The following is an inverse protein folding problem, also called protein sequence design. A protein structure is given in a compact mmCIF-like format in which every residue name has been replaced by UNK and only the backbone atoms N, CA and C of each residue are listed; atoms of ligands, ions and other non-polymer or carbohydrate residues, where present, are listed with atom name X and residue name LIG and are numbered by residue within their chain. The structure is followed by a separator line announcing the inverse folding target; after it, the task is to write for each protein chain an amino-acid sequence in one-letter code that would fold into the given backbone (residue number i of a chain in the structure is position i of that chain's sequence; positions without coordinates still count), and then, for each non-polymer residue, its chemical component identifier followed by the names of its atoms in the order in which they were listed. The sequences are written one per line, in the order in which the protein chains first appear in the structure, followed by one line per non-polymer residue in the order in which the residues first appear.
data_IF_125056489226
#
_entry.id   IF_125056489226
#
_cell.length_a   1.000
_cell.length_b   1.000
_cell.length_c   1.000
_cell.angle_alpha   90.00
_cell.angle_beta   90.00
_cell.angle_gamma   90.00
#
_symmetry.space_group_name_H-M   'P 1'
#
loop_
_entity.id
_entity.type
_entity.pdbx_description
1 polymer ?
#
# COMPACT_ATOMS: atom_id res chain seq x y z
N UNK A 1 -21.50 -56.50 -22.09
CA UNK A 1 -22.02 -56.75 -20.83
C UNK A 1 -20.67 -55.85 -19.31
N UNK A 2 -21.40 -54.98 -19.03
CA UNK A 2 -20.88 -54.49 -17.13
C UNK A 2 -19.62 -53.86 -17.39
N UNK A 3 -19.65 -52.59 -16.56
CA UNK A 3 -19.10 -51.73 -15.91
C UNK A 3 -17.81 -52.27 -15.23
N UNK A 4 -16.59 -51.35 -14.88
CA UNK A 4 -16.45 -51.00 -13.87
C UNK A 4 -15.30 -49.25 -14.22
N UNK A 5 -15.82 -48.58 -13.37
CA UNK A 5 -14.89 -47.14 -13.67
C UNK A 5 -14.45 -47.32 -12.07
N UNK A 6 -13.10 -46.85 -11.74
CA UNK A 6 -12.44 -47.08 -10.92
C UNK A 6 -11.89 -45.94 -10.61
N UNK A 7 -12.37 -43.82 -10.17
CA UNK A 7 -12.00 -42.96 -9.71
C UNK A 7 -11.07 -43.72 -8.38
N UNK A 8 -10.22 -43.49 -8.30
CA UNK A 8 -9.05 -43.21 -6.70
C UNK A 8 -9.71 -41.63 -6.07
N UNK A 9 -10.45 -41.85 -5.69
CA UNK A 9 -10.98 -40.54 -4.63
C UNK A 9 -9.90 -40.64 -3.28
N UNK A 10 -8.92 -39.73 -3.32
CA UNK A 10 -7.93 -39.71 -1.97
C UNK A 10 -8.72 -39.26 -0.95
N UNK A 11 -8.96 -40.53 -0.21
CA UNK A 11 -9.85 -39.86 1.00
C UNK A 11 -8.54 -38.89 2.00
N UNK A 12 -9.42 -38.20 2.89
CA UNK A 12 -9.14 -37.66 4.08
C UNK A 12 -8.36 -36.84 4.32
N UNK A 13 -8.24 -35.54 3.36
CA UNK A 13 -8.00 -34.16 4.25
C UNK A 13 -9.09 -33.64 4.54
N UNK A 14 -9.52 -34.00 6.22
CA UNK A 14 -10.39 -33.25 6.55
C UNK A 14 -9.86 -31.33 7.13
N UNK A 15 -10.36 -30.69 6.08
CA UNK A 15 -10.33 -29.23 6.40
C UNK A 15 -10.73 -29.13 7.45
N UNK A 16 -10.20 -28.81 8.35
CA UNK A 16 -10.53 -28.30 10.44
C UNK A 16 -11.15 -26.74 9.29
N UNK A 17 -12.15 -26.59 9.27
CA UNK A 17 -12.53 -24.96 8.93
C UNK A 17 -12.21 -24.10 10.00
N UNK A 18 -11.39 -24.02 10.16
CA UNK A 18 -10.27 -22.76 10.92
C UNK A 18 -11.70 -21.40 11.08
N UNK A 19 -12.57 -21.37 11.89
CA UNK A 19 -13.60 -20.35 11.99
C UNK A 19 -12.74 -19.57 12.78
N UNK A 20 -11.96 -18.46 12.15
CA UNK A 20 -11.02 -17.14 12.68
C UNK A 20 -11.59 -15.87 12.05
N UNK A 21 -12.73 -15.78 11.95
CA UNK A 21 -13.26 -14.48 11.34
C UNK A 21 -13.35 -13.46 12.13
N UNK A 22 -12.93 -13.63 13.65
CA UNK A 22 -13.03 -12.17 14.29
C UNK A 22 -12.10 -11.90 14.69
N UNK A 23 -10.44 -12.53 15.16
CA UNK A 23 -9.65 -11.80 15.24
C UNK A 23 -8.07 -11.18 14.17
N UNK A 24 -8.02 -12.30 12.55
CA UNK A 24 -8.23 -11.96 11.64
C UNK A 24 -8.23 -10.68 11.01
N UNK A 25 -9.02 -9.80 11.10
CA UNK A 25 -9.76 -8.22 10.92
C UNK A 25 -9.02 -7.67 11.93
N UNK A 26 -9.08 -7.71 13.08
CA UNK A 26 -8.04 -6.57 13.88
C UNK A 26 -6.71 -6.90 13.22
N UNK A 27 -5.95 -8.20 13.23
CA UNK A 27 -4.37 -8.22 12.60
C UNK A 27 -4.09 -7.71 11.36
N UNK A 28 -5.36 -7.83 10.43
CA UNK A 28 -4.98 -7.14 8.68
C UNK A 28 -5.14 -5.61 8.68
N UNK A 29 -6.02 -4.69 9.98
CA UNK A 29 -5.62 -3.60 10.41
C UNK A 29 -4.22 -3.35 10.66
N UNK A 30 -3.46 -3.69 11.55
CA UNK A 30 -2.22 -3.49 12.01
C UNK A 30 -1.08 -3.95 10.85
N UNK A 31 -1.62 -4.70 9.59
CA UNK A 31 -0.53 -4.72 8.98
C UNK A 31 -1.08 -3.92 7.33
N UNK A 32 -1.81 -3.30 7.30
CA UNK A 32 -2.47 -2.08 6.55
C UNK A 32 -1.39 -1.30 6.76
N UNK A 33 -0.96 -0.70 7.89
CA UNK A 33 -0.38 0.44 8.50
C UNK A 33 1.68 0.01 8.15
N UNK A 34 1.80 -1.29 8.11
CA UNK A 34 2.78 -1.49 7.30
C UNK A 34 2.96 -1.49 6.11
N UNK A 35 1.82 -2.30 5.65
CA UNK A 35 1.65 -1.83 3.93
C UNK A 35 2.12 -0.67 3.63
N UNK A 36 1.52 0.30 3.89
CA UNK A 36 1.77 1.52 3.34
C UNK A 36 3.09 2.33 3.75
N UNK A 37 3.93 1.67 4.61
CA UNK A 37 5.35 2.39 5.15
C UNK A 37 6.07 1.46 3.76
N UNK A 38 6.02 0.39 3.94
CA UNK A 38 6.21 -0.83 2.79
C UNK A 38 6.43 0.09 1.39
N UNK A 39 5.05 0.59 1.17
CA UNK A 39 5.12 1.38 -0.24
C UNK A 39 5.85 2.68 -0.11
N UNK A 40 5.98 3.28 0.58
CA UNK A 40 6.37 4.57 0.44
C UNK A 40 8.18 4.59 0.93
N UNK A 41 8.59 2.97 1.07
CA UNK A 41 9.71 3.34 1.90
C UNK A 41 10.66 3.31 2.85
N UNK A 42 9.36 3.35 3.80
CA UNK A 42 9.73 3.99 5.46
C UNK A 42 9.63 2.87 5.89
N UNK A 43 9.27 1.28 5.61
CA UNK A 43 9.34 0.14 6.78
C UNK A 43 10.54 -0.07 7.30
N UNK A 44 10.53 -0.64 8.33
CA UNK A 44 11.86 -0.96 9.12
C UNK A 44 12.14 -2.34 8.36
N UNK A 45 13.45 -3.21 9.01
CA UNK A 45 13.78 -4.20 8.30
C UNK A 45 12.78 -5.70 9.30
N UNK A 46 12.39 -5.17 10.66
CA UNK A 46 12.11 -6.27 10.90
C UNK A 46 10.44 -6.03 11.14
N UNK A 47 9.60 -4.86 10.96
CA UNK A 47 8.34 -4.76 10.07
C UNK A 47 8.43 -5.87 9.04
N UNK A 48 9.17 -5.22 7.94
CA UNK A 48 9.35 -5.93 6.89
C UNK A 48 9.17 -7.37 6.86
N UNK A 49 9.74 -8.34 7.48
CA UNK A 49 10.00 -9.64 7.81
C UNK A 49 8.43 -9.66 8.53
N UNK A 50 8.00 -9.32 9.28
CA UNK A 50 6.81 -9.70 9.92
C UNK A 50 5.91 -9.79 8.99
N UNK A 51 5.72 -8.35 8.17
CA UNK A 51 4.55 -8.38 6.92
C UNK A 51 4.89 -9.29 6.23
N UNK A 52 5.76 -9.93 5.62
CA UNK A 52 6.21 -11.01 4.38
C UNK A 52 5.68 -11.98 5.21
N UNK A 53 5.86 -12.09 6.81
CA UNK A 53 5.28 -13.64 6.91
C UNK A 53 3.53 -13.61 6.91
N UNK A 54 3.35 -12.40 6.86
CA UNK A 54 1.58 -12.41 7.22
C UNK A 54 1.01 -12.38 5.97
N UNK A 55 1.58 -11.56 4.53
CA UNK A 55 1.66 -11.94 3.27
C UNK A 55 1.20 -13.24 1.96
N UNK A 56 2.41 -13.91 3.03
CA UNK A 56 2.37 -15.25 2.64
C UNK A 56 1.22 -16.20 3.31
N UNK A 57 0.39 -15.92 4.20
CA UNK A 57 -0.68 -16.42 4.89
C UNK A 57 -1.84 -15.73 4.79
N UNK A 58 -2.07 -14.30 4.08
CA UNK A 58 -3.12 -13.83 3.75
C UNK A 58 -3.08 -13.38 2.76
N UNK A 59 -4.13 -13.97 1.93
CA UNK A 59 -4.43 -13.99 0.39
C UNK A 59 -4.87 -12.50 -0.21
N UNK A 60 -5.92 -11.88 0.81
CA UNK A 60 -5.97 -10.41 0.94
C UNK A 60 -5.69 -9.47 1.32
N UNK A 61 -4.48 -9.54 2.03
CA UNK A 61 -3.67 -8.42 2.17
C UNK A 61 -2.54 -8.49 0.85
N UNK A 62 -1.94 -9.35 0.91
CA UNK A 62 -1.15 -10.17 -0.36
C UNK A 62 -1.91 -9.18 -2.10
N UNK A 63 -3.31 -9.19 -1.67
CA UNK A 63 -3.77 -8.86 -3.19
C UNK A 63 -3.99 -7.07 -2.84
N UNK A 64 -3.88 -6.43 -1.66
CA UNK A 64 -4.41 -5.18 -1.30
C UNK A 64 -2.55 -4.56 -2.03
N UNK A 65 -1.89 -5.42 -1.64
CA UNK A 65 -0.02 -5.13 -1.44
C UNK A 65 0.35 -4.81 -2.98
N UNK A 66 -0.51 -5.89 -3.63
CA UNK A 66 -0.19 -5.91 -5.35
C UNK A 66 -0.69 -4.68 -6.07
N UNK A 67 -1.90 -4.49 -5.82
CA UNK A 67 -3.30 -3.16 -6.13
C UNK A 67 -2.36 -2.09 -5.43
N UNK A 68 -1.99 -1.81 -4.33
CA UNK A 68 -1.54 -0.39 -4.16
C UNK A 68 0.01 -0.48 -4.52
N UNK A 69 0.92 -1.35 -4.41
CA UNK A 69 2.24 -0.81 -5.58
C UNK A 69 2.29 -0.99 -6.63
N UNK A 70 0.73 -1.76 -7.39
CA UNK A 70 0.72 -0.87 -9.05
C UNK A 70 -0.11 0.18 -8.94
N UNK A 71 -0.83 0.39 -8.22
CA UNK A 71 -1.04 1.81 -8.33
C UNK A 71 0.11 3.05 -7.93
N UNK A 72 1.34 2.92 -6.92
CA UNK A 72 2.25 3.96 -6.67
C UNK A 72 2.82 3.83 -8.07
N UNK A 73 3.37 2.64 -8.98
CA UNK A 73 3.99 2.52 -9.95
C UNK A 73 3.42 3.47 -11.50
N UNK A 74 2.01 3.25 -11.38
CA UNK A 74 1.39 4.21 -12.25
C UNK A 74 1.55 5.81 -11.93
N UNK A 75 1.02 6.22 -10.68
CA UNK A 75 1.14 7.69 -10.15
C UNK A 75 2.62 8.07 -10.64
N UNK A 76 3.67 7.12 -10.22
CA UNK A 76 5.33 7.83 -10.82
C UNK A 76 5.72 7.71 -11.89
N UNK A 77 4.71 6.92 -13.34
CA UNK A 77 5.17 7.33 -14.36
C UNK A 77 4.77 8.02 -14.96
N UNK A 78 3.62 9.25 -13.85
CA UNK A 78 3.07 10.16 -14.67
C UNK A 78 4.20 11.24 -14.83
N UNK A 79 4.24 12.31 -16.16
CA UNK A 79 5.22 13.19 -16.32
C UNK A 79 5.11 14.21 -15.35
N UNK A 80 6.23 14.60 -15.08
CA UNK A 80 6.10 16.05 -13.90
C UNK A 80 5.47 16.91 -14.53
N UNK A 81 5.09 17.89 -13.83
CA UNK A 81 4.41 18.28 -14.01
C UNK A 81 4.96 20.32 -15.11
N UNK A 82 4.86 20.62 -15.97
CA UNK A 82 5.72 21.55 -15.98
C UNK A 82 5.30 22.55 -15.62
N UNK A 83 5.75 23.49 -14.71
CA UNK A 83 5.08 24.74 -14.30
C UNK A 83 5.55 25.91 -14.93
N UNK A 84 4.27 26.54 -15.66
CA UNK A 84 4.83 27.57 -16.79
C UNK A 84 5.61 28.59 -15.44
N UNK A 85 6.43 29.43 -16.27
CA UNK A 85 7.50 30.59 -15.79
C UNK A 85 6.66 31.38 -15.51
N UNK A 86 5.59 31.95 -15.69
CA UNK A 86 4.76 33.40 -15.47
C UNK A 86 4.41 33.17 -14.10
N UNK A 87 4.04 31.61 -13.69
CA UNK A 87 3.58 31.07 -12.20
C UNK A 87 4.45 31.47 -11.08
N UNK A 88 5.62 30.67 -11.77
CA UNK A 88 7.05 30.81 -10.59
C UNK A 88 7.35 32.40 -10.53
N UNK A 89 7.23 33.41 -11.21
CA UNK A 89 7.66 34.37 -11.15
C UNK A 89 6.55 35.09 -10.58
N UNK A 90 5.31 35.25 -10.59
CA UNK A 90 4.23 35.47 -10.00
C UNK A 90 4.37 35.34 -8.79
N UNK A 91 4.42 33.92 -8.07
CA UNK A 91 4.78 33.42 -7.11
C UNK A 91 5.63 34.07 -6.19
N UNK A 92 7.25 33.58 -6.61
CA UNK A 92 7.77 34.50 -6.39
C UNK A 92 7.74 36.10 -6.03
N UNK A 93 7.28 36.57 -6.85
CA UNK A 93 7.54 38.47 -6.52
C UNK A 93 6.08 38.30 -5.56
N UNK A 94 5.30 38.01 -5.36
CA UNK A 94 3.94 37.60 -4.37
C UNK A 94 4.88 37.64 -3.20
N UNK A 95 5.94 36.53 -2.77
CA UNK A 95 6.60 36.34 -1.46
C UNK A 95 7.51 37.21 -1.54
N UNK A 96 7.99 37.77 -2.41
CA UNK A 96 9.22 39.23 -2.16
C UNK A 96 8.03 40.24 -1.49
N UNK A 97 7.16 40.32 -1.66
CA UNK A 97 6.02 41.57 -1.40
C UNK A 97 5.93 41.31 0.17
N UNK A 98 5.59 39.98 0.42
CA UNK A 98 5.21 40.03 1.68
C UNK A 98 6.13 40.29 3.06
N UNK A 99 7.00 39.22 2.37
CA UNK A 99 8.48 39.95 3.30
C UNK A 99 8.66 41.27 3.22
N UNK A 100 8.99 41.89 2.29
CA UNK A 100 9.28 43.48 2.42
C UNK A 100 8.10 44.11 3.50
N UNK A 101 6.92 43.39 3.47
CA UNK A 101 5.98 44.44 4.19
C UNK A 101 5.63 43.90 5.39
N UNK A 102 6.43 42.85 5.75
CA UNK A 102 6.67 41.90 7.36
C UNK A 102 7.86 42.92 8.12
N UNK A 103 9.04 43.10 7.13
CA UNK A 103 10.13 43.57 7.51
C UNK A 103 10.04 45.08 7.93
N UNK A 104 9.14 45.47 7.05
CA UNK A 104 8.68 47.23 7.62
C UNK A 104 7.30 47.34 8.61
N UNK A 105 7.00 46.47 8.65
CA UNK A 105 6.10 46.51 10.04
C UNK A 105 6.58 46.23 11.21
N UNK A 106 8.27 45.53 11.19
CA UNK A 106 8.77 45.48 12.15
C UNK A 106 9.58 45.91 13.22
N UNK A 107 9.79 46.98 12.08
CA UNK A 107 10.32 48.10 11.96
C UNK A 107 9.26 49.80 13.16
#
# INVERSE_FOLDING_TARGET
MRHSNKNIGCGSCKRKKVSTRGSQKESCNEFRSLLVRKIVGEILPHEKRELDVHLAQCLLCATEEREFSTALQRFGSLPDPEIPAELYEKTRQTILGYLREEKIRQK
#
